data_IF_023006261290
#
_entry.id   IF_023006261290
#
_cell.length_a   1.000
_cell.length_b   1.000
_cell.length_c   1.000
_cell.angle_alpha   90.00
_cell.angle_beta   90.00
_cell.angle_gamma   90.00
#
_symmetry.space_group_name_H-M   'P 1'
#
loop_
_entity.id
_entity.type
_entity.pdbx_description
1 polymer ?
#
# COMPACT_ATOMS: atom_id res chain seq x y z
N UNK A 1 -12.42 20.70 25.27
CA UNK A 1 -13.42 21.11 24.27
C UNK A 1 -13.57 20.21 23.51
N UNK A 2 -14.27 18.97 23.44
CA UNK A 2 -14.69 17.81 22.78
C UNK A 2 -15.54 18.02 21.56
N UNK A 3 -14.76 17.23 20.26
CA UNK A 3 -15.17 17.93 19.03
C UNK A 3 -16.39 16.64 18.72
N UNK A 4 -17.22 17.42 18.19
CA UNK A 4 -18.42 16.67 18.15
C UNK A 4 -18.83 15.26 17.12
N UNK A 5 -19.14 14.69 17.53
CA UNK A 5 -19.29 13.45 17.52
C UNK A 5 -20.46 13.34 16.19
N UNK A 6 -19.97 13.41 14.69
CA UNK A 6 -20.82 13.50 13.41
C UNK A 6 -20.24 14.02 12.62
N UNK A 7 -19.39 13.65 12.61
CA UNK A 7 -18.47 14.12 10.82
C UNK A 7 -17.78 13.25 10.45
N UNK A 8 -18.26 12.22 9.00
CA UNK A 8 -17.26 11.23 8.69
C UNK A 8 -15.86 11.93 8.11
N UNK A 9 -14.99 11.07 7.93
CA UNK A 9 -13.94 11.67 7.51
C UNK A 9 -13.83 12.58 6.39
N UNK A 10 -12.66 14.07 7.15
CA UNK A 10 -12.80 15.13 6.12
C UNK A 10 -12.51 14.50 4.34
N UNK A 11 -13.44 15.24 3.67
CA UNK A 11 -12.99 15.13 2.06
C UNK A 11 -11.79 14.99 1.65
N UNK A 12 -10.76 15.94 2.33
CA UNK A 12 -10.10 15.91 2.08
C UNK A 12 -8.93 14.47 2.90
N UNK A 13 -9.31 13.74 4.01
CA UNK A 13 -8.50 13.12 4.96
C UNK A 13 -9.09 11.48 3.44
N UNK A 14 -9.98 11.63 3.57
CA UNK A 14 -10.40 10.33 2.56
C UNK A 14 -9.67 10.26 1.04
N UNK A 15 -9.32 11.96 0.92
CA UNK A 15 -8.48 11.64 -0.88
C UNK A 15 -7.22 11.07 -0.35
N UNK A 16 -6.56 12.06 0.84
CA UNK A 16 -4.77 11.67 1.38
C UNK A 16 -4.95 10.20 1.54
N UNK A 17 -5.76 9.48 2.08
CA UNK A 17 -6.08 8.21 2.42
C UNK A 17 -6.07 7.45 1.11
N UNK A 18 -6.71 7.73 -0.37
CA UNK A 18 -6.92 7.15 -1.20
C UNK A 18 -5.48 7.33 -2.10
N UNK A 19 -4.84 8.64 -2.43
CA UNK A 19 -3.90 8.67 -2.84
C UNK A 19 -2.68 7.88 -2.25
N UNK A 20 -2.66 7.67 -0.60
CA UNK A 20 -1.61 6.81 -0.09
C UNK A 20 -1.76 5.62 -0.35
N UNK A 21 -2.87 5.13 -0.61
CA UNK A 21 -3.37 3.52 -1.14
C UNK A 21 -2.71 3.43 -2.60
N UNK A 22 -2.87 4.74 -3.74
CA UNK A 22 -2.62 4.16 -4.89
C UNK A 22 -1.14 4.05 -4.48
N UNK A 23 -0.28 5.31 -4.36
CA UNK A 23 0.81 5.31 -4.33
C UNK A 23 1.83 4.43 -3.57
N UNK A 24 1.22 3.88 -2.29
CA UNK A 24 1.50 2.94 -1.98
C UNK A 24 1.34 0.95 -2.77
N UNK A 25 0.79 0.85 -3.55
CA UNK A 25 0.27 0.06 -4.42
C UNK A 25 1.31 0.26 -5.82
N UNK A 26 1.10 1.60 -5.70
CA UNK A 26 2.10 1.60 -7.58
C UNK A 26 3.45 1.70 -7.25
N UNK A 27 3.95 1.87 -5.67
CA UNK A 27 5.66 1.74 -5.54
C UNK A 27 5.58 0.34 -5.58
N UNK A 28 4.72 -0.80 -4.51
CA UNK A 28 5.08 -2.20 -4.38
C UNK A 28 4.86 -3.03 -5.57
N UNK A 29 3.79 -2.36 -6.73
CA UNK A 29 4.34 -3.03 -8.11
C UNK A 29 5.27 -2.47 -9.04
N UNK A 30 5.56 -1.72 -8.93
CA UNK A 30 6.76 -1.03 -9.27
C UNK A 30 8.17 -2.25 -8.86
N UNK A 31 8.33 -1.82 -7.23
CA UNK A 31 9.25 -2.79 -7.12
C UNK A 31 9.52 -4.54 -7.69
N UNK A 32 8.14 -4.78 -7.53
CA UNK A 32 7.99 -6.19 -8.10
C UNK A 32 8.33 -6.64 -9.21
N UNK A 33 8.09 -5.31 -10.35
CA UNK A 33 8.87 -5.05 -11.53
C UNK A 33 10.06 -5.31 -12.19
N UNK A 34 10.62 -4.63 -11.06
CA UNK A 34 12.54 -3.87 -11.12
C UNK A 34 12.89 -5.06 -10.83
N UNK A 35 11.85 -6.38 -9.89
CA UNK A 35 12.94 -7.39 -9.06
C UNK A 35 12.20 -8.69 -9.93
N UNK A 36 11.61 -8.39 -11.12
CA UNK A 36 11.13 -9.30 -11.88
C UNK A 36 12.60 -10.50 -12.58
N UNK A 37 12.55 -11.59 -12.47
CA UNK A 37 14.20 -12.49 -12.70
C UNK A 37 14.17 -12.30 -13.88
N UNK A 38 15.45 -11.95 -14.22
CA UNK A 38 16.25 -11.53 -15.65
C UNK A 38 17.47 -12.42 -15.60
N UNK A 39 17.20 -13.47 -16.86
CA UNK A 39 19.05 -14.19 -16.72
C UNK A 39 19.64 -12.98 -17.11
N UNK A 40 19.84 -12.30 -17.17
CA UNK A 40 20.91 -10.80 -17.03
C UNK A 40 21.40 -9.81 -15.90
N UNK A 41 20.75 -10.41 -14.86
CA UNK A 41 20.53 -9.62 -13.85
C UNK A 41 21.43 -10.55 -13.22
N UNK A 42 22.21 -11.45 -13.43
CA UNK A 42 23.66 -12.15 -12.27
C UNK A 42 22.89 -12.31 -10.90
N UNK A 43 24.04 -12.80 -10.37
CA UNK A 43 24.04 -13.16 -8.90
C UNK A 43 24.70 -12.02 -7.77
N UNK A 44 24.08 -11.89 -7.02
CA UNK A 44 24.71 -10.92 -5.80
C UNK A 44 24.96 -9.47 -6.15
N UNK A 45 26.00 -8.60 -6.20
CA UNK A 45 25.92 -7.52 -6.26
C UNK A 45 25.42 -7.12 -8.04
N UNK A 46 25.86 -8.02 -8.91
CA UNK A 46 25.63 -7.87 -10.24
C UNK A 46 23.96 -7.26 -10.36
N UNK A 47 23.58 -8.55 -9.80
CA UNK A 47 21.29 -7.74 -9.44
C UNK A 47 21.04 -6.67 -9.11
N UNK A 48 21.91 -6.15 -7.78
CA UNK A 48 21.35 -5.18 -7.11
C UNK A 48 22.32 -3.85 -8.26
N UNK A 49 23.28 -3.78 -8.99
CA UNK A 49 23.34 -3.01 -9.96
C UNK A 49 22.82 -3.07 -11.61
N UNK A 50 22.53 -4.49 -11.91
CA UNK A 50 21.21 -4.34 -12.64
C UNK A 50 18.98 -3.83 -12.41
N UNK A 51 19.21 -3.73 -11.01
CA UNK A 51 17.82 -3.79 -11.04
C UNK A 51 18.06 -1.66 -10.49
N UNK A 52 19.22 -1.49 -10.28
CA UNK A 52 19.21 0.27 -10.24
C UNK A 52 19.16 0.81 -11.33
N UNK A 53 19.50 0.41 -12.93
CA UNK A 53 19.48 0.44 -13.62
C UNK A 53 17.91 0.90 -14.31
N UNK A 54 17.03 0.17 -13.43
CA UNK A 54 15.56 -0.31 -13.89
C UNK A 54 14.98 0.99 -13.83
N UNK A 55 13.67 1.46 -14.60
CA UNK A 55 13.29 2.82 -14.29
C UNK A 55 12.13 2.50 -13.56
N UNK A 56 11.87 1.62 -13.18
CA UNK A 56 10.64 0.59 -12.44
C UNK A 56 11.25 1.24 -10.85
N UNK A 57 12.81 1.13 -10.31
CA UNK A 57 12.98 0.93 -9.17
C UNK A 57 12.62 2.27 -8.89
N UNK A 58 13.03 3.51 -9.75
CA UNK A 58 12.97 4.69 -9.64
C UNK A 58 11.67 5.38 -9.31
N UNK A 59 10.62 4.60 -10.07
CA UNK A 59 9.21 4.93 -10.10
C UNK A 59 8.81 4.36 -8.49
N UNK A 60 8.91 3.40 -8.31
CA UNK A 60 9.24 2.84 -6.65
C UNK A 60 9.06 3.90 -5.76
N UNK A 61 10.58 3.89 -5.80
CA UNK A 61 11.08 4.97 -4.85
C UNK A 61 10.55 6.29 -5.05
N UNK A 62 10.09 7.05 -6.27
CA UNK A 62 9.50 8.42 -5.81
C UNK A 62 7.93 8.32 -5.59
N UNK A 63 7.30 6.76 -5.56
CA UNK A 63 5.73 6.75 -5.14
C UNK A 63 5.90 6.38 -3.45
N UNK A 64 6.89 5.85 -2.81
CA UNK A 64 7.38 5.67 -1.48
C UNK A 64 7.58 7.39 -1.13
N UNK A 65 8.33 7.98 -1.58
CA UNK A 65 8.93 9.61 -1.42
C UNK A 65 7.38 10.38 -1.28
N UNK A 66 6.56 10.33 -1.88
CA UNK A 66 5.21 10.98 -2.33
C UNK A 66 4.43 10.18 -0.83
N UNK A 67 4.49 8.72 -1.24
CA UNK A 67 3.82 8.55 0.28
C UNK A 67 3.77 8.50 1.11
N UNK A 68 4.97 8.76 1.60
CA UNK A 68 5.49 9.63 3.48
C UNK A 68 5.02 10.78 3.26
N UNK A 69 4.90 11.46 2.67
CA UNK A 69 4.31 12.85 2.26
C UNK A 69 2.95 13.37 2.84
N UNK A 70 2.01 11.78 2.00
CA UNK A 70 0.60 11.90 1.95
C UNK A 70 0.12 11.54 3.02
N UNK A 71 0.75 10.38 3.60
CA UNK A 71 0.59 9.51 5.14
C UNK A 71 0.66 10.65 5.97
N UNK A 72 2.03 11.75 6.23
CA UNK A 72 2.07 12.47 7.17
C UNK A 72 0.97 13.19 7.38
N UNK A 73 0.79 13.92 6.14
CA UNK A 73 -0.81 14.69 5.75
C UNK A 73 -2.00 14.23 6.42
N UNK A 74 -2.17 13.01 6.56
CA UNK A 74 -3.72 11.87 6.71
C UNK A 74 -3.33 11.67 8.09
N UNK A 75 -1.85 11.18 8.91
CA UNK A 75 -2.18 11.31 10.09
C UNK A 75 -2.00 12.74 11.10
N UNK A 76 -2.13 13.41 10.13
CA UNK A 76 -2.48 15.20 11.17
C UNK A 76 -3.75 16.08 11.09
N UNK A 77 -4.46 14.63 10.27
CA UNK A 77 -5.96 14.80 10.10
C UNK A 77 -6.64 13.68 10.97
N UNK A 78 -6.12 12.52 11.45
CA UNK A 78 -7.06 11.45 11.84
C UNK A 78 -6.18 10.66 12.96
N UNK A 79 -6.26 10.12 14.21
CA UNK A 79 -5.89 9.47 15.28
C UNK A 79 -4.73 8.34 14.50
N UNK A 80 -3.93 8.10 14.98
CA UNK A 80 -3.07 7.34 14.48
C UNK A 80 -3.98 5.79 14.40
N UNK A 81 -4.14 5.60 15.69
CA UNK A 81 -4.87 4.27 15.66
C UNK A 81 -5.93 3.52 14.57
N UNK A 82 -6.64 4.62 14.11
CA UNK A 82 -8.08 4.81 13.34
C UNK A 82 -6.95 4.73 11.81
N UNK A 83 -6.39 5.84 11.54
CA UNK A 83 -5.72 5.73 10.62
C UNK A 83 -4.21 4.67 10.13
N UNK A 84 -4.11 3.70 11.15
CA UNK A 84 -3.24 2.55 10.82
C UNK A 84 -4.30 1.67 10.54
N UNK A 85 -5.39 1.76 11.18
CA UNK A 85 -6.55 0.57 11.46
C UNK A 85 -7.21 0.89 9.41
N UNK A 86 -7.19 1.89 8.92
CA UNK A 86 -7.75 1.92 8.10
C UNK A 86 -6.47 1.93 6.47
N UNK A 87 -5.35 2.04 6.87
CA UNK A 87 -4.82 1.56 6.51
C UNK A 87 -3.98 0.14 6.05
N UNK A 88 -4.43 -0.56 6.98
CA UNK A 88 -4.35 -2.52 6.90
C UNK A 88 -4.96 -2.61 5.72
N UNK A 89 -6.11 -1.91 4.82
CA UNK A 89 -6.35 -2.88 4.33
C UNK A 89 -6.07 -2.47 2.66
N UNK A 90 -4.52 -1.63 2.80
CA UNK A 90 -3.81 -1.48 1.43
C UNK A 90 -3.39 -2.80 1.27
N UNK A 91 -2.83 -3.73 2.46
CA UNK A 91 -2.58 -5.08 2.06
C UNK A 91 -3.01 -6.09 1.40
N UNK A 92 -4.77 -5.50 1.34
CA UNK A 92 -5.37 -6.65 0.45
C UNK A 92 -5.16 -6.10 -0.31
N UNK A 93 -5.74 -5.00 -0.88
CA UNK A 93 -5.38 -4.04 -2.35
C UNK A 93 -4.39 -4.57 -3.13
N UNK A 94 -2.53 -4.27 -2.67
CA UNK A 94 -1.24 -4.50 -3.17
C UNK A 94 -1.39 -6.13 -3.34
N UNK A 95 -1.96 -7.43 -2.31
CA UNK A 95 -1.63 -8.63 -2.56
C UNK A 95 -2.96 -8.78 -3.99
N UNK A 96 -4.28 -8.10 -4.14
CA UNK A 96 -5.24 -8.09 -5.29
C UNK A 96 -4.53 -7.84 -6.48
N UNK A 97 -4.39 -6.66 -6.71
CA UNK A 97 -3.42 -5.96 -7.66
C UNK A 97 -1.76 -6.97 -8.22
N UNK A 98 -1.32 -7.41 -7.28
CA UNK A 98 -0.36 -8.02 -7.53
C UNK A 98 -0.72 -9.02 -8.46
N UNK A 99 -1.86 -9.97 -8.09
CA UNK A 99 -2.45 -11.58 -8.45
C UNK A 99 -3.50 -10.76 -10.09
N UNK A 100 -3.57 -9.47 -10.23
CA UNK A 100 -4.13 -9.20 -11.10
C UNK A 100 -2.92 -8.78 -12.26
N UNK A 101 -2.34 -8.25 -11.64
CA UNK A 101 -0.87 -7.63 -13.01
C UNK A 101 0.33 -8.79 -13.08
N UNK A 102 0.68 -9.24 -12.02
CA UNK A 102 1.67 -10.65 -11.96
C UNK A 102 1.13 -11.98 -12.45
N UNK A 103 -0.45 -12.25 -12.36
CA UNK A 103 -0.94 -13.40 -12.39
C UNK A 103 -0.02 -14.53 -11.12
N UNK A 104 0.27 -13.95 -10.18
CA UNK A 104 0.58 -14.61 -8.71
C UNK A 104 -0.63 -15.57 -8.73
N UNK A 105 -0.50 -16.69 -8.17
CA UNK A 105 -1.46 -18.02 -7.25
C UNK A 105 -1.42 -17.07 -5.87
N UNK A 106 -2.35 -17.10 -5.74
CA UNK A 106 -3.17 -17.01 -4.18
C UNK A 106 -3.35 -18.15 -3.30
N UNK A 107 -2.08 -18.89 -2.57
CA UNK A 107 -2.75 -20.11 -1.85
C UNK A 107 -4.19 -19.75 -0.84
N UNK A 108 -4.74 -20.85 -1.16
CA UNK A 108 -5.69 -20.49 -0.02
C UNK A 108 -5.80 -19.97 1.33
N UNK A 109 -4.82 -19.93 1.86
CA UNK A 109 -4.26 -19.56 3.17
C UNK A 109 -4.04 -18.55 3.27
N UNK A 110 -3.50 -17.67 1.62
CA UNK A 110 -3.37 -15.84 1.69
C UNK A 110 -4.44 -15.44 1.83
N UNK A 111 -5.81 -16.13 1.14
CA UNK A 111 -7.25 -15.38 0.77
C UNK A 111 -7.77 -15.68 2.44
N UNK A 112 -7.94 -16.84 3.33
CA UNK A 112 -8.25 -16.37 4.57
C UNK A 112 -7.32 -14.88 4.99
N UNK A 113 -6.55 -15.16 5.07
CA UNK A 113 -5.63 -14.01 5.32
C UNK A 113 -6.38 -12.74 4.87
N UNK A 114 -6.57 -12.51 3.95
CA UNK A 114 -7.35 -11.47 3.26
C UNK A 114 -8.43 -11.13 3.39
N UNK A 115 -9.03 -12.08 4.21
CA UNK A 115 -10.47 -12.21 4.41
C UNK A 115 -10.48 -11.77 5.96
N UNK A 116 -9.37 -11.74 6.70
CA UNK A 116 -9.51 -11.95 7.97
C UNK A 116 -9.25 -10.29 8.06
N UNK A 117 -7.98 -9.64 7.56
CA UNK A 117 -7.85 -8.07 7.31
C UNK A 117 -8.73 -7.65 7.08
N UNK A 118 -9.54 -7.98 5.67
CA UNK A 118 -10.71 -7.19 5.44
C UNK A 118 -12.03 -7.08 7.02
N UNK A 119 -12.02 -8.13 6.79
CA UNK A 119 -13.35 -8.52 8.47
C UNK A 119 -12.44 -7.23 9.87
N UNK A 120 -11.32 -6.95 10.11
CA UNK A 120 -10.73 -6.44 10.63
C UNK A 120 -11.07 -4.47 10.47
N UNK A 121 -11.10 -4.54 8.92
CA UNK A 121 -11.13 -3.23 8.91
C UNK A 121 -12.74 -2.87 8.76
N UNK A 122 -13.60 -3.99 8.49
CA UNK A 122 -14.72 -3.74 8.13
C UNK A 122 -14.86 -3.32 9.84
N UNK A 123 -15.17 -4.25 10.65
CA UNK A 123 -15.44 -4.17 12.57
C UNK A 123 -14.73 -2.57 12.67
N UNK A 124 -13.84 -2.01 12.13
CA UNK A 124 -13.30 -0.71 13.14
C UNK A 124 -14.10 0.58 11.80
N UNK A 125 -14.25 -0.04 10.73
CA UNK A 125 -14.97 1.37 10.44
C UNK A 125 -16.95 1.23 10.77
N UNK A 126 -17.41 0.29 11.03
CA UNK A 126 -18.52 0.21 12.19
C UNK A 126 -18.24 0.78 13.31
N UNK A 127 -17.75 1.39 13.83
CA UNK A 127 -17.14 1.98 15.12
C UNK A 127 -16.75 3.83 14.57
N UNK A 128 -16.14 3.65 13.49
CA UNK A 128 -15.80 5.29 13.12
C UNK A 128 -16.88 6.08 12.49
#
# INVERSE_FOLDING_TARGET
>A
MTPEAGGGLPALAVGLWTANMLLDTCGQLAFKAAAQADARAGTGLARWRWMLGRPWLWIGVGCYAAEFLVWLAFLSLVPLSDGVLLGSINIVVVMLAGRLLFAEALSPLRLAGILLVTAGVAVVGLQA
#
